data_IF_515794493912
#
_entry.id   IF_515794493912
#
_cell.length_a   1.000
_cell.length_b   1.000
_cell.length_c   1.000
_cell.angle_alpha   90.00
_cell.angle_beta   90.00
_cell.angle_gamma   90.00
#
_symmetry.space_group_name_H-M   'P 1'
#
loop_
_entity.id
_entity.type
_entity.pdbx_description
1 polymer ?
#
# COMPACT_ATOMS: atom_id res chain seq x y z
N UNK A 1 -22.47 1.61 -7.63
CA UNK A 1 -21.69 2.46 -8.62
C UNK A 1 -21.52 3.90 -8.10
N UNK A 2 -22.35 5.04 -7.54
CA UNK A 2 -22.33 6.05 -7.39
C UNK A 2 -21.82 6.18 -5.94
N UNK A 3 -22.28 5.36 -4.68
CA UNK A 3 -20.93 4.90 -3.48
C UNK A 3 -19.68 4.65 -3.91
N UNK A 4 -19.41 3.76 -4.64
CA UNK A 4 -18.29 3.42 -4.90
C UNK A 4 -17.44 4.26 -5.37
N UNK A 5 -17.56 5.30 -6.64
CA UNK A 5 -16.86 6.62 -7.14
C UNK A 5 -16.76 7.56 -5.95
N UNK A 6 -18.27 7.75 -5.04
CA UNK A 6 -17.59 8.95 -4.12
C UNK A 6 -16.63 8.65 -3.02
N UNK A 7 -16.24 7.25 -2.51
CA UNK A 7 -15.89 6.49 -1.58
C UNK A 7 -14.21 6.41 -2.58
N UNK A 8 -14.16 6.18 -3.54
CA UNK A 8 -12.87 6.68 -4.45
C UNK A 8 -12.36 7.95 -4.00
N UNK A 9 -13.30 8.85 -4.37
CA UNK A 9 -12.46 10.11 -4.54
C UNK A 9 -12.14 10.76 -3.48
N UNK A 10 -12.58 10.02 -2.21
CA UNK A 10 -12.64 10.67 -1.05
C UNK A 10 -11.40 10.03 -0.67
N UNK A 11 -10.93 9.08 -0.79
CA UNK A 11 -9.64 8.38 -0.48
C UNK A 11 -8.53 9.13 -1.26
N UNK A 12 -8.84 9.20 -2.70
CA UNK A 12 -7.94 9.88 -3.54
C UNK A 12 -7.14 11.74 -2.78
N UNK A 13 -8.09 11.91 -2.56
CA UNK A 13 -8.73 13.56 -1.86
C UNK A 13 -7.56 13.52 -0.99
N UNK A 14 -7.78 12.77 0.46
CA UNK A 14 -7.37 12.91 1.53
C UNK A 14 -5.82 12.09 1.08
N UNK A 15 -5.70 11.50 0.41
CA UNK A 15 -4.12 10.91 -0.11
C UNK A 15 -3.05 11.43 -0.37
N UNK A 16 -3.98 12.15 -1.73
CA UNK A 16 -2.96 13.68 -2.31
C UNK A 16 -2.74 14.91 -1.51
N UNK A 17 -4.08 14.73 -0.29
CA UNK A 17 -3.53 16.45 0.29
C UNK A 17 -2.61 15.69 0.93
N UNK A 18 -2.23 14.52 1.94
CA UNK A 18 -1.67 14.26 3.08
C UNK A 18 -0.05 14.39 2.22
N UNK A 19 -0.03 13.44 1.06
CA UNK A 19 1.09 13.58 0.32
C UNK A 19 1.71 14.32 -0.20
N UNK A 20 1.15 15.15 -0.81
CA UNK A 20 1.11 16.75 -1.29
C UNK A 20 1.91 17.65 -0.24
N UNK A 21 1.28 18.10 0.53
CA UNK A 21 1.59 19.06 1.62
C UNK A 21 2.70 18.29 2.06
N UNK A 22 3.13 16.96 2.61
CA UNK A 22 4.30 16.20 3.52
C UNK A 22 5.41 16.58 2.60
N UNK A 23 5.15 16.72 1.14
CA UNK A 23 5.88 16.50 0.12
C UNK A 23 6.25 18.48 0.10
N UNK A 24 5.83 19.26 0.32
CA UNK A 24 5.72 20.22 0.13
C UNK A 24 6.58 20.99 1.27
N UNK A 25 6.44 20.61 2.48
CA UNK A 25 7.12 20.66 3.59
C UNK A 25 8.61 20.12 3.60
N UNK A 26 8.92 18.92 2.93
CA UNK A 26 10.14 18.45 2.81
C UNK A 26 10.99 19.19 1.83
N UNK A 27 10.11 20.42 0.36
CA UNK A 27 11.05 20.82 0.29
C UNK A 27 11.40 22.23 0.85
N UNK A 28 10.41 22.58 1.39
CA UNK A 28 10.66 23.82 2.10
C UNK A 28 11.79 23.73 3.20
N UNK A 29 12.14 22.64 3.57
CA UNK A 29 12.77 21.83 4.50
C UNK A 29 14.58 22.33 3.61
N UNK A 30 14.11 21.71 2.97
CA UNK A 30 15.20 21.03 1.71
C UNK A 30 16.15 22.01 0.54
N UNK A 31 15.39 23.29 0.76
CA UNK A 31 15.76 24.44 -0.46
C UNK A 31 15.30 23.90 -2.03
N UNK A 32 14.24 23.14 -1.94
CA UNK A 32 13.80 22.57 -3.28
C UNK A 32 12.71 23.13 -3.67
N UNK A 33 12.71 23.12 -4.88
CA UNK A 33 11.02 23.72 -5.68
C UNK A 33 10.24 22.64 -5.90
N UNK A 34 8.98 22.85 -5.93
CA UNK A 34 7.89 21.93 -6.33
C UNK A 34 7.67 22.42 -7.64
N UNK A 35 7.84 21.60 -8.51
CA UNK A 35 7.36 21.60 -10.23
C UNK A 35 6.31 21.22 -10.56
N UNK A 36 5.24 21.92 -11.54
CA UNK A 36 4.20 21.06 -11.79
C UNK A 36 4.49 19.84 -12.40
N UNK A 37 5.74 19.17 -12.99
CA UNK A 37 5.57 17.70 -13.36
C UNK A 37 5.85 16.90 -12.20
N UNK A 38 5.99 17.20 -10.87
CA UNK A 38 6.60 16.53 -9.68
C UNK A 38 5.13 16.29 -9.16
N UNK A 39 4.05 17.56 -9.58
CA UNK A 39 3.14 17.37 -9.10
C UNK A 39 1.76 16.54 -9.19
N UNK A 40 2.09 16.40 -11.03
CA UNK A 40 1.63 15.81 -11.38
C UNK A 40 1.96 13.80 -11.70
N UNK A 41 3.29 13.93 -11.14
CA UNK A 41 3.18 12.65 -10.93
C UNK A 41 3.00 12.29 -9.39
N UNK A 42 3.20 12.55 -8.76
CA UNK A 42 2.37 12.47 -7.21
C UNK A 42 0.54 12.21 -7.54
N UNK A 43 0.19 12.96 -7.94
CA UNK A 43 -1.48 12.80 -8.28
C UNK A 43 -1.60 11.16 -9.01
N UNK A 44 -0.45 11.03 -9.83
CA UNK A 44 -0.39 9.52 -10.49
C UNK A 44 -0.23 8.73 -9.72
N UNK A 45 0.68 8.76 -9.30
CA UNK A 45 0.89 7.14 -8.14
C UNK A 45 0.29 7.80 -6.95
N UNK A 46 -0.62 8.70 -6.23
CA UNK A 46 -2.32 8.26 -4.94
C UNK A 46 -2.53 7.87 -6.39
N UNK A 47 -3.20 8.11 -7.70
CA UNK A 47 -4.13 7.61 -8.38
C UNK A 47 -4.38 5.40 -8.06
N UNK A 48 -2.85 5.81 -8.59
CA UNK A 48 -2.47 4.37 -8.80
C UNK A 48 -2.37 3.46 -7.33
N UNK A 49 -2.18 3.73 -6.39
CA UNK A 49 -2.18 3.41 -4.50
C UNK A 49 -3.92 3.40 -4.44
N UNK A 50 -4.57 4.27 -4.36
CA UNK A 50 -6.10 3.94 -4.13
C UNK A 50 -6.81 3.06 -5.13
N UNK A 51 -5.94 3.09 -6.38
CA UNK A 51 -6.83 2.18 -7.47
C UNK A 51 -6.30 0.92 -6.97
N UNK A 52 -4.75 0.02 -6.97
CA UNK A 52 -4.68 -1.41 -5.99
C UNK A 52 -5.06 -1.58 -5.06
N UNK A 53 -5.52 -0.43 -3.95
CA UNK A 53 -6.03 -0.68 -2.64
C UNK A 53 -8.07 -0.98 -2.59
N UNK A 54 -8.42 -0.38 -3.85
CA UNK A 54 -10.16 -0.33 -4.32
C UNK A 54 -9.69 -1.87 -4.90
N UNK A 55 -8.76 -2.60 -5.54
CA UNK A 55 -9.22 -4.34 -5.92
C UNK A 55 -9.19 -5.06 -4.95
N UNK A 56 -8.86 -5.04 -3.55
CA UNK A 56 -8.49 -5.32 -2.31
C UNK A 56 -10.35 -6.58 -2.68
N UNK A 57 -11.26 -5.69 -3.09
CA UNK A 57 -12.68 -6.52 -2.78
C UNK A 57 -12.73 -7.67 -3.74
N UNK A 58 -11.72 -7.53 -5.05
CA UNK A 58 -12.01 -8.92 -5.76
C UNK A 58 -11.52 -9.87 -5.38
N UNK A 59 -10.38 -10.00 -4.74
CA UNK A 59 -9.67 -11.16 -3.76
C UNK A 59 -10.19 -11.79 -2.43
N UNK A 60 -11.21 -11.29 -2.34
CA UNK A 60 -11.63 -12.06 -1.08
C UNK A 60 -11.53 -13.14 -0.54
N UNK A 61 -11.61 -13.77 -2.02
CA UNK A 61 -11.52 -15.72 -1.74
C UNK A 61 -10.15 -16.12 -1.93
N UNK A 62 -8.92 -14.99 -1.60
CA UNK A 62 -7.40 -15.32 -1.91
C UNK A 62 -7.30 -15.58 -0.39
N UNK A 63 -5.86 -16.19 -0.09
CA UNK A 63 -5.08 -15.67 1.29
C UNK A 63 -5.13 -14.49 1.54
N UNK A 64 -5.21 -13.90 2.59
CA UNK A 64 -4.74 -12.51 3.22
C UNK A 64 -3.65 -12.44 2.71
N UNK A 65 -2.29 -13.28 2.87
CA UNK A 65 -1.01 -13.09 2.42
C UNK A 65 -0.56 -13.00 0.80
N UNK A 66 -1.24 -13.84 0.40
CA UNK A 66 -1.29 -13.81 -1.44
C UNK A 66 -2.26 -12.64 -2.07
N UNK A 67 -3.12 -11.94 -1.44
CA UNK A 67 -3.67 -10.72 -1.77
C UNK A 67 -2.56 -9.75 -1.56
N UNK A 68 -1.66 -9.34 -0.24
CA UNK A 68 -1.02 -8.32 0.03
C UNK A 68 0.08 -8.86 -0.87
N UNK A 69 0.71 -9.49 -1.30
CA UNK A 69 2.06 -9.93 -2.27
C UNK A 69 0.98 -9.73 -3.79
N UNK A 70 0.09 -9.70 -3.97
CA UNK A 70 -0.52 -9.25 -5.73
C UNK A 70 -0.76 -7.77 -5.58
N UNK A 71 -1.49 -6.77 -4.54
CA UNK A 71 -1.18 -5.52 -4.16
C UNK A 71 -0.07 -5.27 -4.43
N UNK A 72 1.34 -5.63 -4.45
CA UNK A 72 2.18 -4.91 -4.51
C UNK A 72 3.10 -4.91 -5.48
N UNK A 73 2.56 -6.46 -6.34
CA UNK A 73 3.33 -6.38 -7.55
C UNK A 73 2.87 -5.48 -8.79
N UNK A 74 1.01 -5.47 -8.17
CA UNK A 74 0.22 -4.59 -9.14
C UNK A 74 1.22 -3.52 -8.99
N UNK A 75 0.77 -2.80 -8.04
CA UNK A 75 1.46 -1.46 -7.43
C UNK A 75 2.95 -1.32 -8.11
N UNK A 76 3.63 -1.75 -7.83
CA UNK A 76 4.95 -1.78 -8.53
C UNK A 76 4.89 -1.78 -10.26
N UNK A 77 4.17 -2.68 -10.45
CA UNK A 77 4.24 -3.11 -12.46
C UNK A 77 3.84 -1.18 -12.90
N UNK A 78 2.23 -1.27 -12.20
CA UNK A 78 1.74 -0.02 -12.58
C UNK A 78 2.21 1.84 -12.34
N UNK A 79 3.27 1.96 -11.29
CA UNK A 79 3.84 2.39 -11.21
C UNK A 79 5.53 2.76 -12.05
N UNK A 80 5.84 1.47 -12.41
CA UNK A 80 6.82 1.46 -13.25
C UNK A 80 6.60 2.11 -14.84
N UNK A 81 5.39 1.42 -15.18
CA UNK A 81 4.66 1.86 -16.68
C UNK A 81 4.35 3.25 -16.27
N UNK A 82 3.91 3.23 -15.07
CA UNK A 82 3.94 5.41 -15.26
C UNK A 82 4.87 6.03 -15.29
N UNK A 83 5.89 5.63 -14.70
CA UNK A 83 7.28 6.31 -15.11
C UNK A 83 7.85 6.03 -16.31
N UNK A 84 7.45 5.01 -16.81
CA UNK A 84 7.81 4.69 -18.09
C UNK A 84 6.94 5.59 -19.15
N UNK A 85 5.72 5.96 -19.73
CA UNK A 85 5.51 6.71 -19.82
C UNK A 85 5.63 8.40 -19.80
N UNK A 86 6.20 8.71 -18.58
CA UNK A 86 7.16 9.84 -18.15
C UNK A 86 8.16 9.78 -18.67
N UNK A 87 9.32 8.66 -18.93
CA UNK A 87 10.02 9.16 -19.78
C UNK A 87 10.29 9.32 -21.08
N UNK A 88 9.32 9.37 -22.04
CA UNK A 88 8.75 9.66 -23.17
C UNK A 88 8.62 10.92 -23.32
N UNK A 89 8.04 11.74 -22.26
CA UNK A 89 7.64 12.99 -22.37
C UNK A 89 9.09 14.15 -21.52
N UNK A 90 9.68 13.46 -20.43
CA UNK A 90 10.27 14.02 -19.82
C UNK A 90 11.89 13.87 -19.68
N UNK A 91 12.53 12.52 -20.38
CA UNK A 91 13.65 12.05 -20.46
C UNK A 91 13.91 10.31 -19.62
N UNK A 92 15.25 10.36 -19.66
CA UNK A 92 15.53 9.27 -19.47
C UNK A 92 15.39 9.59 -17.30
N UNK A 93 14.87 8.38 -16.96
CA UNK A 93 15.29 8.36 -15.50
C UNK A 93 15.92 7.87 -15.14
N UNK A 94 16.91 8.15 -13.87
CA UNK A 94 18.22 7.60 -13.98
C UNK A 94 17.78 6.33 -12.90
N UNK A 95 19.11 4.98 -12.72
CA UNK A 95 19.07 3.82 -12.28
C UNK A 95 18.81 4.17 -10.55
N UNK A 96 18.88 5.09 -10.11
CA UNK A 96 18.90 5.19 -8.80
C UNK A 96 17.36 6.03 -8.38
N UNK A 97 17.12 6.51 -9.30
CA UNK A 97 15.35 6.97 -9.21
C UNK A 97 14.77 6.02 -9.41
N UNK A 98 14.62 4.99 -10.39
CA UNK A 98 14.06 3.53 -9.88
C UNK A 98 14.34 2.44 -9.23
N UNK A 99 15.29 2.88 -7.85
CA UNK A 99 15.62 2.42 -6.96
C UNK A 99 14.89 2.92 -5.83
N UNK A 100 15.06 4.15 -5.74
CA UNK A 100 14.26 4.90 -4.70
C UNK A 100 12.96 4.94 -4.62
N UNK A 101 12.34 4.58 -6.13
CA UNK A 101 10.56 4.58 -6.19
C UNK A 101 10.29 3.23 -5.66
N UNK A 102 10.99 2.03 -6.13
CA UNK A 102 10.87 0.87 -5.25
C UNK A 102 11.16 0.44 -4.08
N UNK A 103 11.85 1.17 -3.65
CA UNK A 103 11.94 1.44 -1.79
C UNK A 103 11.33 2.23 -1.10
N UNK A 104 10.56 3.15 -1.66
CA UNK A 104 9.44 3.99 -1.34
C UNK A 104 8.27 3.00 -1.51
N UNK A 105 7.92 2.20 -2.35
CA UNK A 105 7.12 1.23 -2.10
C UNK A 105 6.91 0.25 -1.24
N UNK A 106 8.71 -0.21 -1.12
CA UNK A 106 8.49 -1.76 -0.64
C UNK A 106 8.49 -1.65 0.86
N UNK A 107 8.98 -0.21 1.48
CA UNK A 107 8.75 -0.15 3.01
C UNK A 107 7.73 0.24 3.82
N UNK A 108 6.85 1.13 3.13
CA UNK A 108 5.58 0.47 3.49
C UNK A 108 4.84 -0.59 3.67
N UNK A 109 4.86 -1.03 2.71
CA UNK A 109 4.39 -2.52 2.49
C UNK A 109 5.23 -3.35 3.55
N UNK A 110 6.23 -3.43 3.91
CA UNK A 110 7.15 -4.40 4.32
C UNK A 110 6.56 -4.41 5.81
N UNK A 111 6.41 -3.11 6.06
CA UNK A 111 6.04 -2.94 7.57
C UNK A 111 4.09 -3.57 7.15
N UNK A 112 3.48 -2.82 6.78
CA UNK A 112 2.19 -3.85 6.70
C UNK A 112 1.98 -5.19 6.72
N UNK A 113 2.79 -6.00 6.14
CA UNK A 113 2.89 -7.15 5.63
C UNK A 113 3.31 -7.63 7.78
N UNK A 114 4.50 -7.32 8.16
CA UNK A 114 5.00 -7.65 9.43
C UNK A 114 4.02 -7.20 10.25
N UNK A 115 2.85 -6.02 10.45
CA UNK A 115 2.02 -5.99 11.24
C UNK A 115 1.26 -6.90 11.05
N UNK A 116 0.84 -7.28 9.86
CA UNK A 116 -0.61 -8.06 9.40
C UNK A 116 0.22 -9.72 10.26
N UNK A 117 1.09 -9.93 9.95
CA UNK A 117 1.88 -11.61 10.85
C UNK A 117 1.69 -11.35 11.83
N UNK A 118 2.14 -10.38 12.39
CA UNK A 118 2.07 -10.16 13.98
C UNK A 118 1.04 -10.55 14.63
N UNK A 119 -0.29 -9.84 13.54
CA UNK A 119 -1.73 -10.44 14.32
C UNK A 119 -2.05 -11.56 14.05
N UNK A 120 -1.34 -11.96 13.21
CA UNK A 120 -2.49 -13.91 12.88
C UNK A 120 -1.65 -14.16 14.09
N UNK A 121 -0.11 -13.88 14.05
CA UNK A 121 0.43 -15.16 15.31
C UNK A 121 -0.06 -15.46 16.43
N UNK A 122 -0.64 -13.70 17.11
CA UNK A 122 -1.06 -13.78 18.18
C UNK A 122 -2.52 -14.54 18.49
N UNK A 123 -3.29 -14.50 16.85
CA UNK A 123 -5.15 -15.05 17.12
C UNK A 123 -4.63 -16.33 17.16
N UNK A 124 -3.64 -16.89 15.73
CA UNK A 124 -3.08 -18.29 16.12
C UNK A 124 -2.86 -19.03 17.18
N UNK A 125 -2.03 -17.75 17.82
CA UNK A 125 -2.18 -18.78 19.48
C UNK A 125 -2.80 -18.59 20.50
N UNK A 126 -3.70 -17.30 20.35
CA UNK A 126 -5.44 -17.68 21.31
C UNK A 126 -6.36 -18.82 20.92
N UNK A 127 -6.28 -18.68 19.57
CA UNK A 127 -7.04 -20.40 19.39
C UNK A 127 -6.60 -21.33 19.60
N UNK A 128 -5.23 -21.96 19.93
CA UNK A 128 -4.60 -22.60 20.46
C UNK A 128 -5.16 -23.03 22.07
N UNK A 129 -3.89 -21.87 22.40
CA UNK A 129 -4.99 -21.64 23.67
C UNK A 129 -6.56 -22.06 24.59
N UNK A 130 -7.49 -21.76 23.59
CA UNK A 130 -9.01 -21.89 23.77
C UNK A 130 -9.06 -23.61 23.29
N UNK A 131 -8.42 -23.97 22.54
CA UNK A 131 -8.59 -25.55 22.32
C UNK A 131 -8.29 -26.21 23.19
N UNK A 132 -7.10 -25.70 23.84
CA UNK A 132 -6.87 -26.89 25.03
C UNK A 132 -7.33 -26.67 26.47
N UNK A 133 -7.69 -25.53 26.62
CA UNK A 133 -8.90 -25.33 27.91
C UNK A 133 -9.88 -26.03 27.59
N UNK A 134 -10.70 -26.17 26.45
CA UNK A 134 -11.88 -27.10 25.99
C UNK A 134 -11.73 -28.40 25.95
N UNK A 135 -10.26 -28.73 25.88
CA UNK A 135 -9.82 -30.26 25.81
C UNK A 135 -9.47 -30.31 27.18
N UNK A 136 -8.90 -30.39 28.23
CA UNK A 136 -8.62 -29.97 29.45
C UNK A 136 -9.90 -30.37 30.11
N UNK A 137 -11.02 -29.41 30.10
CA UNK A 137 -12.58 -29.26 30.58
C UNK A 137 -13.06 -31.14 30.28
N UNK A 138 -13.12 -30.98 28.93
CA UNK A 138 -14.08 -32.44 28.46
C UNK A 138 -12.93 -33.79 29.63
N UNK A 139 -11.66 -33.58 29.57
CA UNK A 139 -11.15 -34.71 30.26
C UNK A 139 -11.44 -34.69 31.91
N UNK A 140 -11.37 -33.51 32.22
CA UNK A 140 -11.56 -32.97 33.76
C UNK A 140 -13.04 -33.64 34.06
N UNK A 141 -14.16 -34.12 33.16
CA UNK A 141 -15.53 -34.01 32.82
C UNK A 141 -15.86 -35.83 33.08
N UNK A 142 -14.92 -36.70 32.58
CA UNK A 142 -15.04 -37.89 32.34
C UNK A 142 -14.11 -38.76 33.72
#
# INVERSE_FOLDING_TARGET
MKDFIKSYLIELCCSYTIISVTGAIINMIAGTETNNVNVIMMFIFCNIAVFVLSIHKFFEKLSPLAMIIIQYVVACVLCAIAVQIGTIFYGPVTPRAWFELFRSFSIPYAIGAALYYYRLWVDAKKQQDLLKEIQDLNEEKN
#
